data_IF_867966607752
#
_entry.id   IF_867966607752
#
_cell.length_a   1.000
_cell.length_b   1.000
_cell.length_c   1.000
_cell.angle_alpha   90.00
_cell.angle_beta   90.00
_cell.angle_gamma   90.00
#
_symmetry.space_group_name_H-M   'P 1'
#
loop_
_entity.id
_entity.type
_entity.pdbx_description
1 polymer ?
#
# COMPACT_ATOMS: atom_id res chain seq x y z
N UNK A 1 25.45 0.10 -1.23
CA UNK A 1 24.45 0.10 0.36
C UNK A 1 23.70 1.01 0.56
N UNK A 2 22.78 1.66 0.68
CA UNK A 2 21.94 2.31 0.85
C UNK A 2 21.85 2.15 2.00
N UNK A 3 22.41 2.33 3.32
CA UNK A 3 22.06 2.19 4.52
C UNK A 3 20.37 1.52 4.78
N UNK A 4 19.77 0.84 4.75
CA UNK A 4 18.31 0.64 5.97
C UNK A 4 18.08 1.25 6.57
N UNK A 5 17.05 2.19 6.66
CA UNK A 5 17.06 3.26 8.14
C UNK A 5 16.36 2.15 8.85
N UNK A 6 16.54 1.69 10.08
CA UNK A 6 15.96 0.80 11.20
C UNK A 6 15.06 2.01 11.79
N UNK A 7 13.94 1.03 12.57
CA UNK A 7 12.99 1.80 13.07
C UNK A 7 13.07 2.64 14.44
N UNK A 8 14.25 2.62 15.04
CA UNK A 8 14.94 3.43 15.74
C UNK A 8 14.90 4.75 15.19
N UNK A 9 15.99 4.83 14.26
CA UNK A 9 16.37 6.09 13.28
C UNK A 9 14.64 7.04 13.06
N UNK A 10 13.38 6.16 12.72
CA UNK A 10 11.83 6.55 12.56
C UNK A 10 11.71 7.51 13.39
N UNK A 11 11.78 6.01 14.64
CA UNK A 11 11.15 6.60 16.05
C UNK A 11 11.81 8.36 16.41
N UNK A 12 13.11 8.22 16.44
CA UNK A 12 13.90 9.83 16.90
C UNK A 12 13.44 10.76 15.66
N UNK A 13 13.51 10.66 14.73
CA UNK A 13 12.86 11.38 13.66
C UNK A 13 11.30 12.08 13.86
N UNK A 14 10.51 10.90 14.12
CA UNK A 14 9.51 11.15 14.96
C UNK A 14 9.27 12.42 16.31
N UNK A 15 10.20 11.82 17.13
CA UNK A 15 9.73 12.80 18.24
C UNK A 15 10.62 14.03 17.98
N UNK A 16 11.81 14.09 17.05
CA UNK A 16 12.44 15.21 17.09
C UNK A 16 11.30 15.93 16.33
N UNK A 17 10.50 16.17 14.98
CA UNK A 17 9.34 16.45 14.49
C UNK A 17 8.25 16.83 15.62
N UNK A 18 7.94 16.06 16.57
CA UNK A 18 6.73 16.30 17.19
C UNK A 18 6.98 17.51 18.35
N UNK A 19 8.36 17.72 18.38
CA UNK A 19 9.12 18.68 19.52
C UNK A 19 9.25 20.48 18.93
N UNK A 20 9.03 20.49 17.37
CA UNK A 20 9.80 21.36 16.50
C UNK A 20 8.60 22.52 16.34
N UNK A 21 7.67 22.36 17.63
CA UNK A 21 6.79 23.43 17.21
C UNK A 21 5.47 23.32 15.84
N UNK A 22 6.18 24.73 15.34
CA UNK A 22 5.04 24.58 13.95
C UNK A 22 5.73 24.43 13.17
N UNK A 23 4.88 23.27 12.75
CA UNK A 23 5.91 22.53 10.92
C UNK A 23 5.29 23.09 9.97
N UNK A 24 6.33 23.39 8.84
CA UNK A 24 5.76 23.30 7.35
C UNK A 24 5.06 22.39 6.84
N UNK A 25 3.97 22.60 5.82
CA UNK A 25 2.88 22.12 4.96
C UNK A 25 4.12 20.84 4.77
N UNK A 26 5.69 20.90 4.18
CA UNK A 26 6.44 20.03 3.76
C UNK A 26 6.58 18.68 4.94
N UNK A 27 7.06 19.43 6.37
CA UNK A 27 7.15 18.31 7.23
C UNK A 27 6.38 17.99 8.13
N UNK A 28 4.97 18.72 8.15
CA UNK A 28 3.87 17.92 8.49
C UNK A 28 3.46 16.45 7.48
N UNK A 29 3.56 16.20 6.16
CA UNK A 29 3.91 15.25 5.03
C UNK A 29 4.76 14.29 5.32
N UNK A 30 6.09 14.79 5.70
CA UNK A 30 7.15 13.81 6.03
C UNK A 30 6.84 13.21 7.50
N UNK A 31 6.45 14.32 8.69
CA UNK A 31 5.82 13.63 9.94
C UNK A 31 4.57 12.18 9.95
N UNK A 32 3.87 12.85 9.17
CA UNK A 32 2.67 11.79 8.72
C UNK A 32 2.74 10.40 8.11
N UNK A 33 4.22 10.20 6.75
CA UNK A 33 4.57 9.00 6.22
C UNK A 33 5.73 8.62 7.27
N UNK A 34 6.50 9.25 8.22
CA UNK A 34 7.15 8.95 8.99
C UNK A 34 6.29 7.56 10.15
N UNK A 35 5.68 8.17 11.01
CA UNK A 35 4.62 7.46 11.62
C UNK A 35 3.63 6.35 10.88
N UNK A 36 2.84 6.67 9.64
CA UNK A 36 2.66 5.38 8.52
C UNK A 36 3.82 4.20 8.47
N UNK A 37 4.70 4.55 8.27
CA UNK A 37 6.10 3.87 7.96
C UNK A 37 6.09 3.16 9.36
N UNK A 38 6.06 3.93 10.59
CA UNK A 38 6.51 3.01 11.74
C UNK A 38 5.26 1.67 12.02
N UNK A 39 4.29 2.23 11.50
CA UNK A 39 2.77 1.50 12.11
C UNK A 39 2.81 -0.30 11.21
N UNK A 40 3.33 0.58 9.77
CA UNK A 40 3.08 -0.92 8.61
C UNK A 40 4.37 -1.54 9.11
N UNK A 41 5.67 -0.88 9.60
CA UNK A 41 6.56 -1.88 10.69
C UNK A 41 6.14 -2.59 11.42
N UNK A 42 5.54 -2.38 12.34
CA UNK A 42 4.98 -3.30 13.21
C UNK A 42 3.86 -4.20 12.87
N UNK A 43 2.99 -3.77 11.75
CA UNK A 43 2.07 -4.81 11.06
C UNK A 43 2.82 -5.94 10.48
N UNK A 44 4.01 -5.74 9.46
CA UNK A 44 4.97 -6.37 8.96
C UNK A 44 5.66 -7.18 9.87
N UNK A 45 6.06 -6.93 11.02
CA UNK A 45 6.80 -8.06 12.34
C UNK A 45 5.70 -9.01 12.92
N UNK A 46 3.85 -8.59 13.09
CA UNK A 46 2.84 -9.16 13.12
C UNK A 46 2.95 -10.41 12.24
N UNK A 47 2.76 -9.73 10.60
CA UNK A 47 2.61 -10.87 9.53
C UNK A 47 3.64 -11.58 9.59
N UNK A 48 4.97 -11.40 9.79
CA UNK A 48 6.33 -12.26 9.86
C UNK A 48 6.08 -13.51 11.26
N UNK A 49 5.29 -13.24 12.21
CA UNK A 49 5.17 -13.88 13.42
C UNK A 49 4.25 -14.94 12.91
N UNK A 50 3.09 -14.70 12.67
CA UNK A 50 2.03 -15.45 11.83
C UNK A 50 2.67 -16.66 10.87
N UNK A 51 3.02 -16.01 9.90
CA UNK A 51 4.36 -16.86 9.08
C UNK A 51 4.99 -17.61 9.69
N UNK A 52 6.30 -17.55 10.37
CA UNK A 52 6.80 -17.82 11.13
C UNK A 52 6.90 -19.16 12.19
N UNK A 53 5.60 -18.99 12.89
CA UNK A 53 4.89 -19.96 13.52
C UNK A 53 4.22 -21.11 12.43
N UNK A 54 3.48 -20.47 11.49
CA UNK A 54 2.87 -22.01 10.22
C UNK A 54 4.58 -22.71 10.02
N UNK A 55 5.56 -21.74 9.90
CA UNK A 55 7.03 -22.53 9.16
C UNK A 55 7.55 -23.09 10.21
N UNK A 56 7.31 -22.62 11.59
CA UNK A 56 7.53 -24.28 12.53
C UNK A 56 7.20 -24.74 12.84
N UNK A 57 5.83 -25.24 12.61
CA UNK A 57 4.94 -26.02 13.04
C UNK A 57 4.89 -26.86 11.90
N UNK A 58 4.97 -26.81 10.58
CA UNK A 58 5.37 -27.45 9.51
C UNK A 58 5.71 -29.28 10.02
N UNK A 59 4.84 -30.28 9.71
CA UNK A 59 5.32 -31.32 9.85
C UNK A 59 5.56 -32.34 8.53
N UNK A 60 6.26 -33.06 8.44
CA UNK A 60 6.99 -34.37 7.35
C UNK A 60 6.25 -35.10 7.97
N UNK A 61 5.39 -36.61 7.19
CA UNK A 61 4.97 -37.62 7.67
C UNK A 61 5.22 -38.29 5.78
N UNK A 62 5.62 -39.70 5.78
CA UNK A 62 5.42 -40.78 5.05
C UNK A 62 3.93 -41.14 5.12
N UNK A 63 3.13 -41.21 4.11
CA UNK A 63 1.81 -41.95 4.19
C UNK A 63 2.46 -43.66 3.64
N UNK A 64 1.85 -44.60 4.17
CA UNK A 64 2.07 -45.95 4.01
C UNK A 64 0.99 -46.16 2.81
N UNK A 65 0.39 -45.56 2.61
CA UNK A 65 -0.74 -45.49 1.87
C UNK A 65 -0.65 -45.01 0.16
N UNK A 66 -0.35 -44.20 0.33
CA UNK A 66 0.20 -43.32 -0.95
C UNK A 66 1.64 -43.13 -1.21
N UNK A 67 2.45 -44.02 -0.39
CA UNK A 67 3.52 -44.10 -1.32
C UNK A 67 4.57 -43.05 -1.24
N UNK A 68 4.24 -41.68 -0.70
CA UNK A 68 4.69 -40.44 -0.95
C UNK A 68 4.85 -39.41 0.03
N UNK A 69 5.65 -38.75 0.64
CA UNK A 69 5.62 -37.53 1.82
C UNK A 69 4.87 -36.69 1.51
N UNK A 70 4.03 -36.53 2.77
CA UNK A 70 2.96 -35.49 2.94
C UNK A 70 3.74 -34.24 3.83
N UNK A 71 3.72 -32.88 3.73
CA UNK A 71 3.37 -31.80 4.84
C UNK A 71 2.23 -31.58 5.14
N UNK A 72 2.24 -31.05 6.24
CA UNK A 72 0.80 -30.82 6.73
C UNK A 72 1.70 -29.91 8.20
N UNK A 73 0.45 -28.97 8.45
CA UNK A 73 -0.04 -28.31 9.55
C UNK A 73 -0.64 -27.62 10.11
N UNK A 74 -0.29 -28.16 11.77
CA UNK A 74 -1.68 -28.41 12.85
C UNK A 74 -2.44 -27.23 12.28
N UNK A 75 -4.04 -27.86 12.64
CA UNK A 75 -5.27 -26.29 11.66
C UNK A 75 -4.90 -25.31 12.80
N UNK A 76 -4.66 -25.36 13.88
CA UNK A 76 -4.60 -24.19 15.25
C UNK A 76 -3.81 -22.96 14.25
N UNK A 77 -2.51 -23.46 14.38
CA UNK A 77 -1.46 -22.05 13.16
C UNK A 77 -2.13 -21.76 12.02
N UNK A 78 -3.08 -23.15 11.44
CA UNK A 78 -3.62 -21.82 9.78
C UNK A 78 -4.88 -21.49 10.12
N UNK A 79 -5.37 -22.01 11.38
CA UNK A 79 -6.31 -21.25 11.49
C UNK A 79 -6.35 -19.90 12.04
N UNK A 80 -5.21 -19.53 12.43
CA UNK A 80 -4.73 -18.21 13.24
C UNK A 80 -4.33 -17.12 11.86
N UNK A 81 -3.47 -17.65 11.03
CA UNK A 81 -3.47 -16.51 9.66
C UNK A 81 -4.79 -16.55 9.05
N UNK A 82 -5.78 -17.80 8.92
CA UNK A 82 -6.68 -17.64 7.99
C UNK A 82 -8.11 -16.93 8.83
N UNK A 83 -7.89 -16.56 9.66
CA UNK A 83 -9.04 -15.67 10.00
C UNK A 83 -8.35 -14.53 10.18
N UNK A 84 -6.99 -13.72 9.77
CA UNK A 84 -6.81 -12.69 9.08
C UNK A 84 -6.89 -12.40 7.17
N UNK A 85 -6.40 -13.14 6.64
CA UNK A 85 -5.91 -13.62 5.29
C UNK A 85 -7.13 -13.82 4.69
N UNK A 86 -7.92 -14.92 5.07
CA UNK A 86 -9.53 -14.82 4.79
C UNK A 86 -11.02 -13.81 5.25
N UNK A 87 -10.51 -13.32 5.91
CA UNK A 87 -11.10 -12.60 7.05
C UNK A 87 -12.44 -13.13 7.21
N UNK A 88 -12.13 -14.23 8.48
CA UNK A 88 -13.81 -15.28 8.80
C UNK A 88 -14.55 -13.32 9.66
N UNK A 89 -15.95 -13.68 9.37
CA UNK A 89 -16.57 -12.94 9.32
C UNK A 89 -16.47 -11.93 11.10
N UNK A 90 -16.24 -12.57 12.15
CA UNK A 90 -16.43 -12.83 13.20
C UNK A 90 -14.66 -11.97 14.23
N UNK A 91 -13.48 -11.90 13.10
CA UNK A 91 -12.30 -12.04 13.85
C UNK A 91 -12.00 -10.53 13.51
N UNK A 92 -10.81 -9.96 14.44
CA UNK A 92 -10.61 -8.41 14.53
C UNK A 92 -9.63 -8.54 13.19
N UNK A 93 -9.22 -7.32 12.49
CA UNK A 93 -8.07 -7.24 11.34
C UNK A 93 -6.78 -6.63 12.24
N UNK A 94 -5.87 -7.64 12.06
CA UNK A 94 -4.87 -7.24 13.09
C UNK A 94 -3.73 -6.38 12.05
N UNK A 95 -4.10 -5.63 10.92
CA UNK A 95 -3.62 -4.90 10.03
C UNK A 95 -4.87 -3.98 9.81
N UNK A 96 -5.06 -3.14 11.15
CA UNK A 96 -5.83 -1.92 10.50
C UNK A 96 -5.11 -0.30 10.14
N UNK A 97 -3.84 -0.30 10.27
CA UNK A 97 -3.08 0.79 9.68
C UNK A 97 -3.22 0.53 8.22
N UNK A 98 -2.89 -0.62 7.79
CA UNK A 98 -2.62 -0.72 6.42
C UNK A 98 -4.17 -0.12 5.42
N UNK A 99 -5.43 -1.03 6.55
CA UNK A 99 -6.32 -0.78 5.77
C UNK A 99 -6.98 0.79 5.76
N UNK A 100 -6.27 1.36 6.98
CA UNK A 100 -6.20 3.48 6.82
C UNK A 100 -5.54 3.43 5.91
N UNK A 101 -4.46 3.14 5.40
CA UNK A 101 -2.94 3.81 4.44
C UNK A 101 -4.08 3.43 3.02
N UNK A 102 -4.10 2.40 3.06
CA UNK A 102 -5.16 1.83 1.67
C UNK A 102 -6.11 2.98 1.49
N UNK A 103 -7.10 3.12 2.09
CA UNK A 103 -8.31 3.97 1.96
C UNK A 103 -7.67 5.84 2.32
N UNK A 104 -7.02 5.91 2.95
CA UNK A 104 -6.08 7.19 3.03
C UNK A 104 -5.87 7.70 1.39
N UNK A 105 -5.04 6.84 0.97
CA UNK A 105 -4.43 6.82 -0.27
C UNK A 105 -5.66 7.17 -1.56
N UNK A 106 -6.20 6.24 -1.22
CA UNK A 106 -7.64 6.16 -2.12
C UNK A 106 -8.30 7.26 -2.10
N UNK A 107 -8.63 8.15 -0.88
CA UNK A 107 -9.06 9.15 -0.63
C UNK A 107 -8.69 10.29 -0.99
N UNK A 108 -7.72 10.17 -1.39
CA UNK A 108 -6.72 11.59 -1.25
C UNK A 108 -6.70 11.47 -3.07
N UNK A 109 -6.35 10.49 -3.60
CA UNK A 109 -6.99 9.89 -5.23
C UNK A 109 -8.18 10.52 -5.23
N UNK A 110 -9.12 10.38 -4.74
CA UNK A 110 -10.70 10.55 -5.13
C UNK A 110 -10.53 12.23 -5.32
N UNK A 111 -10.32 12.92 -4.03
CA UNK A 111 -10.48 14.26 -3.61
C UNK A 111 -9.76 15.39 -4.12
N UNK A 112 -10.37 15.44 -5.73
CA UNK A 112 -9.67 16.56 -6.80
C UNK A 112 -8.80 16.25 -6.85
N UNK A 113 -7.43 16.27 -6.48
CA UNK A 113 -6.24 16.08 -6.30
C UNK A 113 -5.59 15.50 -7.47
N UNK A 114 -5.89 14.26 -8.16
CA UNK A 114 -5.52 13.68 -9.21
C UNK A 114 -6.24 13.95 -10.63
N UNK A 115 -7.57 14.85 -10.79
CA UNK A 115 -7.69 15.79 -11.92
C UNK A 115 -6.94 17.02 -12.05
N UNK A 116 -6.83 17.52 -10.81
CA UNK A 116 -5.87 18.78 -10.69
C UNK A 116 -4.36 18.94 -11.16
N UNK A 117 -3.75 17.50 -10.80
CA UNK A 117 -2.44 17.42 -11.41
C UNK A 117 -2.51 16.42 -12.66
N UNK A 118 -3.67 16.06 -13.50
CA UNK A 118 -3.66 15.60 -14.77
C UNK A 118 -3.74 17.02 -15.64
N UNK A 119 -4.22 17.90 -14.98
CA UNK A 119 -4.58 19.45 -15.72
C UNK A 119 -3.04 20.10 -15.82
N UNK A 120 -2.67 20.29 -14.57
CA UNK A 120 -1.33 21.24 -14.27
C UNK A 120 -0.48 20.26 -15.78
N UNK A 121 -0.36 19.54 -15.30
CA UNK A 121 0.62 18.71 -16.82
C UNK A 121 0.54 18.73 -17.78
N UNK A 122 -1.13 18.72 -18.39
CA UNK A 122 -1.51 18.96 -19.49
C UNK A 122 -1.31 20.12 -20.07
N UNK A 123 -1.83 20.91 -19.32
CA UNK A 123 -1.52 22.47 -19.60
C UNK A 123 0.22 22.93 -19.48
N UNK A 124 1.07 22.16 -18.87
CA UNK A 124 2.41 22.25 -19.27
C UNK A 124 2.83 21.96 -20.35
N UNK A 125 2.63 20.83 -20.75
CA UNK A 125 2.69 20.69 -22.08
C UNK A 125 2.00 20.87 -23.05
N UNK A 126 1.10 21.57 -23.04
CA UNK A 126 0.31 22.31 -24.55
C UNK A 126 1.04 23.53 -24.46
N UNK A 127 1.30 24.30 -23.09
CA UNK A 127 2.25 25.53 -23.05
C UNK A 127 4.32 24.98 -23.93
N UNK A 128 4.36 24.10 -23.19
CA UNK A 128 5.38 23.63 -23.65
C UNK A 128 5.42 23.86 -25.71
N UNK A 129 4.46 22.90 -26.22
CA UNK A 129 4.55 22.81 -27.70
C UNK A 129 4.05 24.11 -28.14
N UNK A 130 2.86 25.20 -27.44
CA UNK A 130 3.07 26.41 -27.97
C UNK A 130 3.84 27.12 -28.08
N UNK A 131 4.71 27.25 -27.10
CA UNK A 131 6.08 27.95 -27.40
C UNK A 131 7.09 27.32 -28.23
N UNK A 132 6.78 26.50 -28.77
CA UNK A 132 7.95 26.11 -30.03
C UNK A 132 8.47 24.64 -29.54
N UNK A 133 8.63 23.95 -28.47
CA UNK A 133 8.71 23.06 -27.97
C UNK A 133 8.87 21.56 -28.74
N UNK A 134 9.54 20.98 -28.85
CA UNK A 134 9.25 19.75 -30.15
C UNK A 134 8.59 18.90 -29.29
N UNK A 135 7.35 18.53 -29.99
CA UNK A 135 6.07 17.71 -29.66
C UNK A 135 6.86 15.95 -29.38
N UNK A 136 7.51 15.98 -30.14
CA UNK A 136 8.83 14.23 -29.76
C UNK A 136 9.89 14.37 -28.69
N UNK A 137 9.89 15.97 -28.56
CA UNK A 137 11.29 15.81 -28.05
C UNK A 137 11.01 15.51 -26.46
N UNK A 138 12.03 15.28 -25.57
CA UNK A 138 12.45 14.31 -24.12
C UNK A 138 11.31 14.84 -23.37
N UNK A 139 11.31 16.78 -22.98
CA UNK A 139 10.30 16.84 -22.41
C UNK A 139 8.84 16.84 -22.39
N UNK A 140 8.66 16.91 -23.51
CA UNK A 140 7.10 16.26 -24.11
C UNK A 140 6.70 14.89 -23.93
N UNK A 141 7.74 13.78 -24.08
CA UNK A 141 7.54 12.55 -23.78
C UNK A 141 7.58 12.02 -22.73
N UNK A 142 8.26 12.87 -21.60
CA UNK A 142 8.05 12.98 -20.04
C UNK A 142 6.71 13.36 -20.10
N UNK A 143 5.87 14.14 -20.25
CA UNK A 143 5.11 15.12 -19.70
C UNK A 143 3.66 14.08 -20.14
N UNK A 144 3.57 13.77 -21.33
CA UNK A 144 2.82 12.49 -21.97
C UNK A 144 3.02 11.34 -20.87
N UNK A 145 3.87 11.47 -20.72
CA UNK A 145 4.04 9.49 -19.75
C UNK A 145 3.31 9.80 -18.91
N UNK A 146 3.24 11.12 -17.73
CA UNK A 146 3.03 11.46 -16.63
C UNK A 146 1.85 11.62 -16.51
N UNK A 147 1.30 12.02 -17.49
CA UNK A 147 -0.61 12.38 -17.85
C UNK A 147 -1.28 11.24 -18.18
N UNK A 148 -0.31 9.72 -19.02
CA UNK A 148 -1.00 8.89 -19.35
C UNK A 148 -1.25 7.96 -17.67
N UNK A 149 0.29 7.95 -17.28
CA UNK A 149 0.18 7.48 -15.99
C UNK A 149 -0.88 7.41 -14.99
N UNK A 150 -1.06 8.94 -14.57
CA UNK A 150 -2.06 9.36 -13.97
C UNK A 150 -3.30 9.02 -14.35
N UNK A 151 -3.73 9.02 -15.54
CA UNK A 151 -5.05 8.70 -16.00
C UNK A 151 -5.05 6.99 -15.94
N UNK A 152 -4.12 6.12 -16.08
CA UNK A 152 -4.59 4.89 -16.14
C UNK A 152 -4.66 4.40 -14.48
N UNK A 153 -4.01 5.48 -13.66
CA UNK A 153 -4.30 5.02 -12.08
C UNK A 153 -5.68 5.46 -11.77
N UNK A 154 -6.17 6.68 -12.06
CA UNK A 154 -7.69 6.92 -11.87
C UNK A 154 -8.46 6.09 -12.90
N UNK A 155 -8.50 5.43 -13.64
CA UNK A 155 -9.37 4.57 -14.79
C UNK A 155 -9.22 2.88 -13.56
N UNK A 156 -7.76 2.21 -13.11
CA UNK A 156 -8.02 1.29 -11.84
C UNK A 156 -8.87 1.85 -10.33
N UNK A 157 -8.27 2.87 -10.16
CA UNK A 157 -9.22 3.57 -9.05
C UNK A 157 -11.17 3.31 -9.64
N UNK A 158 -11.50 4.14 -10.19
CA UNK A 158 -13.14 3.94 -10.43
C UNK A 158 -13.13 1.94 -10.93
N UNK A 159 -12.76 1.37 -11.37
CA UNK A 159 -13.10 -0.19 -11.72
C UNK A 159 -12.76 -1.11 -10.29
N UNK A 160 -11.76 -0.78 -9.13
CA UNK A 160 -11.99 -1.13 -8.10
C UNK A 160 -13.16 -0.99 -7.09
N UNK A 161 -13.81 0.59 -7.11
CA UNK A 161 -14.59 1.06 -6.96
C UNK A 161 -15.86 -0.06 -7.08
N UNK A 162 -16.21 0.23 -8.51
CA UNK A 162 -17.70 -0.71 -8.86
C UNK A 162 -17.13 -1.77 -8.28
N UNK A 163 -16.42 -3.18 -9.19
CA UNK A 163 -15.66 -3.88 -8.42
C UNK A 163 -16.25 -4.16 -6.77
N UNK A 164 -16.00 -3.51 -6.13
CA UNK A 164 -16.13 -3.48 -4.71
C UNK A 164 -17.46 -3.03 -4.39
N UNK A 165 -18.39 -2.40 -5.46
CA UNK A 165 -20.06 -1.65 -5.10
C UNK A 165 -20.33 -3.48 -5.61
N UNK A 166 -20.43 -4.05 -6.71
CA UNK A 166 -20.64 -4.77 -6.90
C UNK A 166 -21.38 -6.29 -6.30
N UNK A 167 -19.45 -6.86 -5.32
CA UNK A 167 -19.34 -7.83 -4.15
C UNK A 167 -20.55 -6.45 -3.01
N UNK A 168 -20.58 -5.53 -2.57
CA UNK A 168 -20.97 -5.37 -1.48
C UNK A 168 -23.14 -5.72 -1.52
N UNK A 169 -23.44 -4.85 -2.72
CA UNK A 169 -24.53 -5.58 -3.65
C UNK A 169 -24.78 -6.87 -3.87
N UNK A 170 -24.21 -7.93 -3.47
CA UNK A 170 -24.41 -9.15 -4.17
C UNK A 170 -24.90 -9.85 -2.44
N UNK A 171 -24.14 -9.20 -1.38
CA UNK A 171 -24.71 -9.66 -0.10
C UNK A 171 -26.05 -8.82 0.71
N UNK A 172 -27.01 -8.38 -0.24
CA UNK A 172 -28.46 -7.87 0.01
C UNK A 172 -29.32 -8.58 -0.65
#
# INVERSE_FOLDING_TARGET
MVGSMNIETVNELIASMESAGELSIREQKFLKLAKAFKQLAAENVAMNHLLTDISDNHVEYFSEGEGCMFAGVPLDYVSEINMYVSRDVNAENPFPATDRIVAGIKAEAKSHDLNAFISHYSAELDNHIANGGDQFGERAVRLRGVIVDARMFREKLRDEEKALALREGADK
#
